data_IF_209390806770
#
_entry.id   IF_209390806770
#
_cell.length_a   1.000
_cell.length_b   1.000
_cell.length_c   1.000
_cell.angle_alpha   90.00
_cell.angle_beta   90.00
_cell.angle_gamma   90.00
#
_symmetry.space_group_name_H-M   'P 1'
#
loop_
_entity.id
_entity.type
_entity.pdbx_description
1 polymer ?
#
# COMPACT_ATOMS: atom_id res chain seq x y z
N UNK A 1 9.32 -1.25 -2.96
CA UNK A 1 8.44 -1.39 -1.60
C UNK A 1 6.98 -1.81 -2.01
N UNK A 2 6.88 -2.96 -1.28
CA UNK A 2 4.97 -3.28 -1.32
C UNK A 2 4.81 -2.91 0.04
N UNK A 3 2.88 -2.47 -0.10
CA UNK A 3 1.98 -1.68 0.77
C UNK A 3 1.02 -3.22 0.94
N UNK A 4 0.89 -3.70 2.02
CA UNK A 4 -0.33 -4.77 2.43
C UNK A 4 -1.31 -4.12 3.33
N UNK A 5 -2.46 -4.24 3.16
CA UNK A 5 -3.44 -4.55 4.65
C UNK A 5 -4.16 -6.55 4.70
N UNK A 6 -4.19 -6.35 6.00
CA UNK A 6 -4.45 -7.87 6.51
C UNK A 6 -6.35 -7.34 7.30
N UNK A 7 -7.37 -7.16 7.00
CA UNK A 7 -8.68 -6.92 7.85
C UNK A 7 -8.19 -8.17 8.49
N UNK A 8 -9.66 -7.99 9.38
CA UNK A 8 -9.91 -8.97 10.72
C UNK A 8 -10.20 -10.00 9.88
N UNK A 9 -9.60 -11.48 10.45
CA UNK A 9 -9.90 -12.58 9.55
C UNK A 9 -10.27 -13.15 8.27
N UNK A 10 -9.04 -12.26 7.06
CA UNK A 10 -8.49 -12.26 6.43
C UNK A 10 -7.34 -12.37 5.78
N UNK A 11 -6.95 -12.98 4.33
CA UNK A 11 -5.65 -13.38 4.46
C UNK A 11 -4.76 -11.92 4.42
N UNK A 12 -3.62 -11.97 4.00
CA UNK A 12 -2.91 -10.62 3.55
C UNK A 12 -3.11 -10.21 2.06
N UNK A 13 -3.41 -9.15 1.27
CA UNK A 13 -3.38 -8.65 0.35
C UNK A 13 -2.60 -7.18 -0.01
N UNK A 14 -1.87 -7.52 -0.84
CA UNK A 14 -1.17 -6.33 -1.74
C UNK A 14 -2.52 -5.46 -2.17
N UNK A 15 -1.71 -4.33 -1.56
CA UNK A 15 -2.24 -3.03 -1.77
C UNK A 15 -1.76 -2.53 -3.17
N UNK A 16 -0.89 -2.34 -3.10
CA UNK A 16 0.37 -1.22 -4.24
C UNK A 16 1.96 -1.80 -3.91
N UNK A 17 2.50 -1.85 -5.50
CA UNK A 17 3.70 -2.33 -5.66
C UNK A 17 4.54 -0.51 -5.92
N UNK A 18 5.41 -0.38 -5.57
CA UNK A 18 5.97 0.84 -5.77
C UNK A 18 7.10 0.88 -5.82
N UNK A 19 8.21 1.17 -7.15
CA UNK A 19 9.09 0.99 -7.62
C UNK A 19 9.69 2.54 -7.83
N UNK A 20 11.14 3.23 -7.93
CA UNK A 20 12.12 3.76 -8.31
C UNK A 20 11.65 4.91 -9.54
N UNK A 21 11.04 3.98 -10.54
CA UNK A 21 11.44 4.07 -11.85
C UNK A 21 10.39 4.10 -12.89
N UNK A 22 8.92 4.48 -11.83
CA UNK A 22 7.47 3.39 -12.43
C UNK A 22 6.56 4.24 -11.88
N UNK A 23 5.27 4.69 -11.98
CA UNK A 23 4.51 4.84 -11.63
C UNK A 23 4.20 3.82 -10.34
N UNK A 24 3.36 4.07 -9.30
CA UNK A 24 3.22 3.05 -8.24
C UNK A 24 1.80 2.00 -9.42
N UNK A 25 1.75 0.61 -8.90
CA UNK A 25 0.82 -0.88 -9.82
C UNK A 25 -0.32 -0.90 -8.56
N UNK A 26 -1.19 0.17 -8.43
CA UNK A 26 -2.31 -0.88 -7.89
C UNK A 26 -2.92 -2.58 -8.00
N UNK A 27 -3.43 -3.13 -7.10
CA UNK A 27 -4.11 -4.70 -7.43
C UNK A 27 -5.38 -3.93 -7.66
N UNK A 28 -6.62 -5.04 -8.11
CA UNK A 28 -7.63 -5.27 -8.73
C UNK A 28 -8.42 -4.56 -6.98
N UNK A 29 -9.26 -3.47 -7.09
CA UNK A 29 -10.07 -2.93 -6.36
C UNK A 29 -9.44 -1.95 -5.50
N UNK A 30 -8.02 -1.55 -5.64
CA UNK A 30 -7.15 -0.56 -4.88
C UNK A 30 -7.03 0.49 -5.98
N UNK A 31 -7.25 1.80 -5.25
CA UNK A 31 -6.45 2.63 -6.42
C UNK A 31 -5.69 4.08 -5.59
N UNK A 32 -4.67 5.09 -6.20
CA UNK A 32 -4.51 5.97 -5.62
C UNK A 32 -5.53 7.55 -4.92
N UNK A 33 -6.59 7.17 -5.36
CA UNK A 33 -8.01 8.12 -4.66
C UNK A 33 -8.17 7.82 -2.93
N UNK A 34 -7.61 6.19 -2.86
CA UNK A 34 -8.37 5.91 -1.61
C UNK A 34 -6.61 5.71 -0.98
N UNK A 35 -5.84 5.22 -1.40
CA UNK A 35 -4.27 4.87 -1.13
C UNK A 35 -3.37 5.40 -1.50
N UNK A 36 -2.79 6.70 -1.43
CA UNK A 36 -2.10 7.76 -1.99
C UNK A 36 -0.53 7.12 -1.49
N UNK A 37 0.10 6.61 -2.04
CA UNK A 37 1.84 5.91 -2.01
C UNK A 37 2.59 7.01 -2.31
N UNK A 38 3.54 7.49 -1.19
CA UNK A 38 4.69 8.05 -2.22
C UNK A 38 6.15 7.52 -1.42
N UNK A 39 6.65 7.11 -2.49
CA UNK A 39 7.80 6.68 -1.86
C UNK A 39 8.98 7.97 -2.58
N UNK A 40 9.72 7.85 -1.37
CA UNK A 40 10.31 9.12 -1.58
C UNK A 40 11.81 8.57 -2.05
N UNK A 41 12.47 7.91 -1.07
CA UNK A 41 13.17 6.87 -1.70
C UNK A 41 13.84 4.94 -1.49
N UNK A 42 14.84 4.48 -1.50
CA UNK A 42 14.93 3.01 -1.00
C UNK A 42 14.33 2.52 -0.20
N UNK A 43 14.39 3.90 1.15
CA UNK A 43 14.19 3.43 2.55
C UNK A 43 12.50 3.91 3.23
N UNK A 44 12.04 4.89 2.43
CA UNK A 44 11.53 5.59 2.50
C UNK A 44 10.10 5.66 2.25
N UNK A 45 9.07 5.24 2.55
CA UNK A 45 7.87 4.93 1.48
C UNK A 45 6.29 5.05 2.36
N UNK A 46 5.70 6.19 2.40
CA UNK A 46 4.78 6.85 2.78
C UNK A 46 2.95 6.32 2.01
N UNK A 47 2.58 5.82 3.19
CA UNK A 47 0.82 5.35 2.41
C UNK A 47 0.32 6.43 3.29
N UNK A 48 -0.61 7.34 2.75
CA UNK A 48 -1.95 8.16 2.97
C UNK A 48 -3.18 7.88 2.58
N UNK A 49 -3.83 7.25 3.66
CA UNK A 49 -4.94 6.07 3.58
C UNK A 49 -6.46 7.58 3.45
N UNK A 50 -7.05 8.14 2.82
CA UNK A 50 -7.79 8.89 2.27
C UNK A 50 -9.04 8.52 3.06
N UNK A 51 -9.88 10.01 3.23
CA UNK A 51 -11.70 9.37 3.60
C UNK A 51 -11.93 8.48 4.38
N UNK A 52 -10.97 8.26 5.45
CA UNK A 52 -11.08 6.75 6.72
C UNK A 52 -12.24 6.19 6.87
N UNK A 53 -12.42 5.07 6.93
CA UNK A 53 -13.84 4.43 7.36
C UNK A 53 -13.47 3.37 7.99
N UNK A 54 -14.78 2.66 8.74
CA UNK A 54 -14.43 1.52 9.67
C UNK A 54 -14.35 0.55 8.72
N UNK A 55 -14.36 0.32 7.46
CA UNK A 55 -14.19 -0.34 6.48
C UNK A 55 -12.72 -0.69 6.04
N UNK A 56 -11.88 0.33 6.73
CA UNK A 56 -10.59 0.59 6.65
C UNK A 56 -9.87 0.43 7.99
N UNK A 57 -10.54 -0.47 8.71
CA UNK A 57 -9.64 -1.21 9.57
C UNK A 57 -9.13 -2.52 9.56
N UNK A 58 -7.62 -2.55 9.08
CA UNK A 58 -6.63 -4.01 8.99
C UNK A 58 -5.52 -3.45 9.50
N UNK A 59 -4.91 -4.62 9.78
CA UNK A 59 -3.33 -4.55 10.09
C UNK A 59 -2.37 -4.43 8.56
N UNK A 60 -1.67 -2.61 8.55
CA UNK A 60 -1.51 -2.91 7.59
C UNK A 60 0.29 -3.18 7.75
N UNK A 61 0.83 -3.44 6.37
CA UNK A 61 2.24 -3.89 6.85
C UNK A 61 3.25 -3.51 5.11
N UNK A 62 4.26 -2.41 5.49
CA UNK A 62 5.33 -2.31 4.46
C UNK A 62 5.97 -3.24 4.39
N UNK A 63 6.67 -3.60 3.15
CA UNK A 63 7.68 -4.47 2.72
C UNK A 63 8.75 -4.09 1.41
N UNK A 64 10.27 -4.55 2.38
CA UNK A 64 11.00 -3.76 0.91
C UNK A 64 11.69 -4.57 0.07
N UNK A 65 12.11 -5.32 -0.83
CA UNK A 65 12.53 -6.17 -1.97
C UNK A 65 13.64 -5.63 -2.60
N UNK A 66 15.23 -6.19 -1.79
CA UNK A 66 16.46 -5.85 -2.37
C UNK A 66 16.94 -6.29 -3.81
N UNK A 67 16.04 -7.16 -4.34
CA UNK A 67 16.39 -7.88 -6.01
C UNK A 67 16.45 -6.77 -6.92
#
# INVERSE_FOLDING_TARGET
MFWYQQPPRSGLKLIVSSTSWSHNSYEDGYSEAKFEVKRQNTDYSLMTIKDLTSKDEATYFCAASDH
#
